data_IF_440029959003
#
_entry.id   IF_440029959003
#
_cell.length_a   1.000
_cell.length_b   1.000
_cell.length_c   1.000
_cell.angle_alpha   90.00
_cell.angle_beta   90.00
_cell.angle_gamma   90.00
#
_symmetry.space_group_name_H-M   'P 1'
#
loop_
_entity.id
_entity.type
_entity.pdbx_description
1 polymer ?
#
# COMPACT_ATOMS: atom_id res chain seq x y z
N UNK A 1 -10.83 22.13 26.88
CA UNK A 1 -10.82 21.45 25.77
C UNK A 1 -12.00 20.77 26.03
N UNK A 2 -13.22 21.35 25.03
CA UNK A 2 -13.78 20.65 23.82
C UNK A 2 -13.98 19.01 23.84
N UNK A 3 -15.42 18.61 24.06
CA UNK A 3 -15.80 17.15 23.69
C UNK A 3 -15.02 15.91 23.59
N UNK A 4 -15.29 15.08 24.60
CA UNK A 4 -15.15 13.82 24.70
C UNK A 4 -14.83 13.18 23.26
N UNK A 5 -14.06 12.94 22.38
CA UNK A 5 -14.27 12.02 21.00
C UNK A 5 -14.54 10.50 21.69
N UNK A 6 -15.78 10.23 21.34
CA UNK A 6 -16.53 8.87 22.03
C UNK A 6 -16.22 7.78 20.67
N UNK A 7 -15.60 8.03 19.17
CA UNK A 7 -14.58 7.33 18.09
C UNK A 7 -13.76 6.55 18.95
N UNK A 8 -13.35 5.16 18.42
CA UNK A 8 -11.77 4.15 18.45
C UNK A 8 -11.19 4.63 17.42
N UNK A 9 -10.06 4.99 17.97
CA UNK A 9 -9.22 5.25 17.47
C UNK A 9 -7.98 3.96 16.79
N UNK A 10 -7.89 3.84 15.49
CA UNK A 10 -7.11 2.90 15.34
C UNK A 10 -5.89 3.45 15.12
N UNK A 11 -4.71 2.88 15.48
CA UNK A 11 -3.23 3.39 14.96
C UNK A 11 -1.94 2.14 15.36
N UNK A 12 -1.49 2.31 14.19
CA UNK A 12 -0.57 1.60 14.05
C UNK A 12 0.72 2.05 13.91
N UNK A 13 1.89 1.27 14.00
CA UNK A 13 3.04 1.91 14.33
C UNK A 13 3.63 0.34 13.39
N UNK A 14 5.24 1.13 12.57
CA UNK A 14 5.76 -0.08 11.33
C UNK A 14 6.99 -0.02 11.67
N UNK A 15 7.66 -0.41 11.92
CA UNK A 15 9.08 -0.89 12.06
C UNK A 15 9.58 -1.58 11.13
N UNK A 16 10.64 -1.47 10.11
CA UNK A 16 10.57 -1.53 8.61
C UNK A 16 12.39 -2.02 8.82
N UNK A 17 12.83 -3.12 8.40
CA UNK A 17 14.35 -3.30 8.04
C UNK A 17 15.44 -2.25 7.56
N UNK A 18 15.54 -1.64 6.96
CA UNK A 18 15.91 -0.62 6.87
C UNK A 18 15.92 0.61 8.04
N UNK A 19 15.50 0.42 9.31
CA UNK A 19 15.54 1.33 10.54
C UNK A 19 14.18 2.21 10.35
N UNK A 20 13.92 2.09 8.89
CA UNK A 20 12.51 3.53 8.86
C UNK A 20 11.45 2.81 9.78
N UNK A 21 10.66 3.96 10.72
CA UNK A 21 9.74 3.82 11.69
C UNK A 21 8.51 4.98 11.35
N UNK A 22 7.39 4.17 11.09
CA UNK A 22 6.30 5.06 9.87
C UNK A 22 5.01 5.30 11.53
N UNK A 23 4.46 5.78 11.65
CA UNK A 23 2.91 6.09 12.95
C UNK A 23 1.86 6.49 11.77
N UNK A 24 0.89 5.84 12.03
CA UNK A 24 -0.68 6.36 11.41
C UNK A 24 -1.80 6.20 12.02
N UNK A 25 -2.22 7.21 12.44
CA UNK A 25 -3.52 7.34 12.92
C UNK A 25 -4.91 7.14 12.07
N UNK A 26 -5.57 6.17 12.32
CA UNK A 26 -7.18 5.96 11.17
C UNK A 26 -7.01 6.36 10.09
N UNK A 27 -5.37 5.05 9.43
CA UNK A 27 -5.36 4.82 8.05
C UNK A 27 -4.38 5.84 7.52
N UNK A 28 -4.25 6.25 7.80
CA UNK A 28 -3.02 8.02 7.14
C UNK A 28 -1.90 7.92 8.47
N UNK A 29 -0.82 8.03 7.47
CA UNK A 29 0.48 8.51 8.04
C UNK A 29 0.21 10.06 9.17
N UNK A 30 0.86 10.07 10.41
CA UNK A 30 0.75 10.70 11.73
C UNK A 30 1.88 10.77 11.94
N UNK A 31 2.66 12.10 11.83
CA UNK A 31 4.01 13.00 11.72
C UNK A 31 4.88 12.49 10.55
N UNK A 32 6.25 12.62 10.58
CA UNK A 32 7.52 12.27 9.68
C UNK A 32 7.60 11.02 10.19
N UNK A 33 8.00 10.15 9.12
CA UNK A 33 8.78 8.86 9.37
C UNK A 33 10.44 9.18 10.16
N UNK A 34 11.16 8.48 11.27
CA UNK A 34 11.76 8.62 11.30
C UNK A 34 13.07 7.47 11.09
N UNK A 35 14.15 7.79 10.98
CA UNK A 35 14.99 6.81 10.93
C UNK A 35 15.90 6.40 12.24
N UNK A 36 15.48 4.88 12.73
CA UNK A 36 16.68 4.50 13.57
C UNK A 36 17.48 4.03 13.18
N UNK A 37 19.15 3.84 13.95
CA UNK A 37 19.92 3.33 14.11
C UNK A 37 20.26 1.58 13.20
N UNK A 38 18.46 1.20 13.81
CA UNK A 38 18.27 -0.06 12.96
C UNK A 38 17.61 -0.94 13.89
N UNK A 39 17.68 -2.49 13.55
CA UNK A 39 16.33 -3.20 14.13
C UNK A 39 16.69 -3.68 15.76
N UNK A 40 15.80 -3.41 16.75
CA UNK A 40 16.28 -4.34 17.82
C UNK A 40 15.56 -5.84 18.00
N UNK A 41 16.79 -6.62 18.45
CA UNK A 41 16.28 -8.18 18.47
C UNK A 41 15.39 -8.49 19.99
N UNK A 42 14.56 -9.20 19.73
CA UNK A 42 13.81 -9.35 20.63
C UNK A 42 14.07 -10.95 20.86
N UNK A 43 14.48 -11.62 21.48
CA UNK A 43 14.71 -13.01 21.90
C UNK A 43 13.32 -13.72 22.72
N UNK A 44 13.36 -14.95 22.19
CA UNK A 44 12.13 -15.68 22.35
C UNK A 44 12.24 -15.90 24.14
N UNK A 45 11.48 -15.89 24.90
CA UNK A 45 11.24 -16.29 25.65
C UNK A 45 11.78 -15.19 26.77
N UNK A 46 12.40 -14.27 26.30
CA UNK A 46 13.23 -13.50 26.95
C UNK A 46 12.22 -12.19 26.84
N UNK A 47 11.63 -11.45 26.37
CA UNK A 47 10.13 -10.74 25.70
C UNK A 47 9.01 -10.47 25.97
N UNK A 48 8.25 -9.57 26.57
CA UNK A 48 7.17 -9.66 26.55
C UNK A 48 6.33 -8.73 26.09
N UNK A 49 5.46 -9.14 25.41
CA UNK A 49 4.30 -7.74 24.79
C UNK A 49 3.28 -7.35 25.33
N UNK A 50 3.19 -6.01 26.31
CA UNK A 50 2.07 -5.59 26.66
C UNK A 50 1.44 -4.50 25.82
N UNK A 51 0.20 -4.56 26.12
CA UNK A 51 -0.98 -3.64 25.92
C UNK A 51 -1.47 -2.84 27.11
N UNK A 52 -1.73 -1.57 27.03
CA UNK A 52 -2.03 -0.88 28.43
C UNK A 52 -1.45 -0.42 29.29
N UNK A 53 -0.29 -1.05 29.44
CA UNK A 53 1.15 -0.44 30.62
C UNK A 53 2.39 0.08 29.82
N UNK A 54 2.93 0.90 30.48
CA UNK A 54 3.94 1.25 29.87
C UNK A 54 5.25 0.58 29.80
N UNK A 55 5.87 -0.18 31.28
CA UNK A 55 6.24 -0.98 31.72
C UNK A 55 5.81 -1.91 33.00
N UNK A 56 6.47 -3.27 32.77
CA UNK A 56 6.43 -4.04 34.02
C UNK A 56 6.69 -3.89 35.42
N UNK A 57 6.62 -3.84 36.56
CA UNK A 57 5.54 -5.01 36.94
C UNK A 57 4.13 -3.32 36.53
N UNK A 58 2.95 -3.72 36.60
CA UNK A 58 1.94 -2.77 36.12
C UNK A 58 1.93 -1.85 37.61
N UNK A 59 1.72 -0.79 37.58
CA UNK A 59 1.06 0.21 38.83
C UNK A 59 1.30 1.89 38.52
N UNK A 60 0.96 2.34 39.53
CA UNK A 60 0.88 3.70 39.73
C UNK A 60 -0.22 4.71 38.14
N UNK A 61 0.43 5.61 37.59
CA UNK A 61 0.11 6.51 36.44
C UNK A 61 0.59 5.86 35.30
N UNK A 62 0.95 4.56 35.11
CA UNK A 62 1.25 4.27 34.10
C UNK A 62 0.82 3.12 33.56
N UNK A 63 -0.87 3.26 33.47
CA UNK A 63 -1.94 2.67 32.82
C UNK A 63 -2.46 3.09 31.79
N UNK A 64 -3.09 2.01 31.05
CA UNK A 64 -3.69 3.36 30.29
C UNK A 64 -4.94 3.60 30.79
N UNK A 65 -5.53 4.96 30.43
CA UNK A 65 -6.67 4.80 31.04
C UNK A 65 -7.67 5.13 29.67
N UNK A 66 -7.90 4.21 29.66
CA UNK A 66 -8.96 3.93 28.06
C UNK A 66 -9.53 1.83 27.87
N UNK A 67 -9.83 1.78 26.20
CA UNK A 67 -10.21 0.59 26.19
C UNK A 67 -9.67 0.00 24.77
N UNK A 68 -8.94 -1.00 25.04
CA UNK A 68 -8.17 -1.84 23.61
C UNK A 68 -9.23 -2.33 22.83
N UNK A 69 -9.86 -2.10 21.69
CA UNK A 69 -11.13 -2.70 21.13
C UNK A 69 -10.68 -4.09 20.52
N UNK A 70 -9.32 -4.13 19.65
CA UNK A 70 -8.50 -5.31 19.19
C UNK A 70 -6.83 -4.81 19.48
N UNK A 71 -6.06 -5.30 19.10
CA UNK A 71 -4.50 -5.52 19.14
C UNK A 71 -4.06 -6.70 18.61
N UNK A 72 -3.36 -6.85 17.35
CA UNK A 72 -2.35 -7.25 16.65
C UNK A 72 -1.28 -6.93 16.09
N UNK A 73 -0.48 -7.87 16.27
CA UNK A 73 1.40 -7.76 16.02
C UNK A 73 1.50 -8.91 14.82
N UNK A 74 2.41 -8.45 13.73
CA UNK A 74 2.83 -8.80 12.70
C UNK A 74 4.95 -9.07 12.41
N UNK A 75 4.95 -10.31 11.90
CA UNK A 75 6.17 -9.69 11.60
C UNK A 75 7.11 -9.24 10.70
N UNK A 76 6.35 -8.12 10.15
CA UNK A 76 6.73 -7.61 8.96
C UNK A 76 6.19 -6.14 9.24
N UNK A 77 7.03 -5.37 7.84
CA UNK A 77 6.38 -3.61 8.22
C UNK A 77 5.55 -3.97 7.12
N UNK A 78 3.64 -3.54 7.56
CA UNK A 78 3.14 -3.41 6.99
C UNK A 78 2.88 -2.18 5.59
N UNK A 79 2.12 -2.36 4.44
CA UNK A 79 2.22 -1.09 3.63
C UNK A 79 1.51 0.10 4.03
N UNK A 80 1.35 1.05 3.72
CA UNK A 80 0.26 2.05 3.92
C UNK A 80 -0.91 1.46 3.40
N UNK A 81 -1.17 0.57 2.33
CA UNK A 81 -2.22 0.09 1.84
C UNK A 81 -3.12 -1.10 3.02
N UNK A 82 -2.37 -1.69 3.35
CA UNK A 82 -2.79 -2.55 4.45
C UNK A 82 -3.00 -2.15 5.63
N UNK A 83 -2.58 -0.99 6.07
CA UNK A 83 -2.60 0.16 7.08
C UNK A 83 -4.26 0.60 6.72
N UNK A 84 -3.91 1.46 5.65
CA UNK A 84 -5.66 1.71 5.41
C UNK A 84 -6.45 0.85 5.82
N UNK A 85 -6.38 -0.19 5.24
CA UNK A 85 -7.74 -1.59 4.74
C UNK A 85 -8.00 -1.96 6.47
N UNK A 86 -6.79 -2.21 7.44
CA UNK A 86 -6.80 -2.54 8.77
C UNK A 86 -7.73 -1.41 9.44
N UNK A 87 -7.75 0.00 9.29
CA UNK A 87 -7.91 1.16 10.01
C UNK A 87 -9.31 1.60 9.57
N UNK A 88 -9.97 1.24 8.50
CA UNK A 88 -11.39 1.74 7.95
C UNK A 88 -12.55 0.07 8.41
N UNK A 89 -12.17 -1.25 8.88
CA UNK A 89 -12.69 -1.71 9.96
C UNK A 89 -12.98 -2.89 8.94
N UNK A 90 -12.51 -3.00 7.69
CA UNK A 90 -12.37 -4.04 6.99
C UNK A 90 -11.62 -5.39 7.07
N UNK A 91 -12.06 -5.94 8.69
CA UNK A 91 -11.61 -7.60 9.45
C UNK A 91 -11.79 -8.53 8.52
N UNK A 92 -11.89 -8.55 7.10
CA UNK A 92 -11.66 -9.25 6.01
C UNK A 92 -10.80 -9.37 5.59
N UNK A 93 -9.55 -8.74 5.64
CA UNK A 93 -7.36 -8.49 4.97
C UNK A 93 -7.77 -10.18 5.29
N UNK A 94 -7.79 -11.00 4.05
CA UNK A 94 -7.31 -12.55 4.41
C UNK A 94 -5.39 -12.14 3.21
N UNK A 95 -4.69 -12.22 3.98
CA UNK A 95 -3.34 -12.42 3.52
C UNK A 95 -3.43 -13.20 2.36
N UNK A 96 -2.90 -12.69 1.28
CA UNK A 96 -2.82 -13.68 0.17
C UNK A 96 -2.14 -15.31 0.30
N UNK A 97 -1.07 -15.09 0.86
CA UNK A 97 -0.67 -16.47 1.25
C UNK A 97 -1.69 -17.32 1.88
N UNK A 98 -2.51 -17.11 2.76
CA UNK A 98 -3.74 -17.75 2.96
C UNK A 98 -4.65 -18.59 2.25
N UNK A 99 -4.97 -17.55 1.40
CA UNK A 99 -6.09 -17.66 0.01
C UNK A 99 -5.29 -18.88 -1.12
N UNK A 100 -3.62 -18.22 -1.14
CA UNK A 100 -3.09 -19.11 -2.03
C UNK A 100 -3.12 -20.83 -1.66
N UNK A 101 -3.39 -20.57 -0.06
CA UNK A 101 -2.85 -22.46 0.35
C UNK A 101 -3.84 -22.88 0.46
N UNK A 102 -5.15 -22.11 0.63
CA UNK A 102 -6.80 -22.40 0.41
C UNK A 102 -6.78 -23.10 -1.28
N UNK A 103 -6.30 -22.88 -2.10
CA UNK A 103 -6.63 -23.14 -3.73
C UNK A 103 -5.84 -24.54 -3.60
N UNK A 104 -6.70 -25.11 -4.49
CA UNK A 104 -6.65 -26.06 -5.40
C UNK A 104 -5.03 -25.94 -6.34
N UNK A 105 -3.76 -27.04 -6.50
CA UNK A 105 -3.55 -26.90 -7.50
C UNK A 105 -3.59 -26.31 -8.59
N UNK A 106 -4.48 -26.53 -9.42
CA UNK A 106 -5.24 -26.37 -10.24
C UNK A 106 -5.30 -24.49 -10.52
N UNK A 107 -6.15 -23.94 -9.50
CA UNK A 107 -6.54 -22.55 -8.97
C UNK A 107 -5.17 -22.17 -9.00
N UNK A 108 -3.92 -22.66 -7.73
CA UNK A 108 -2.66 -21.41 -7.98
C UNK A 108 -2.17 -21.75 -9.19
N UNK A 109 -1.91 -22.35 -9.85
CA UNK A 109 -1.42 -22.72 -11.82
C UNK A 109 -2.79 -21.30 -12.09
N UNK A 110 -3.79 -21.42 -12.66
CA UNK A 110 -4.60 -20.52 -12.86
C UNK A 110 -4.36 -18.75 -12.40
N UNK A 111 -4.09 -18.78 -10.68
CA UNK A 111 -3.71 -17.59 -10.45
C UNK A 111 -2.31 -17.08 -10.93
N UNK A 112 -1.35 -17.84 -11.12
CA UNK A 112 0.48 -17.97 -11.65
C UNK A 112 -0.02 -17.61 -12.90
N UNK A 113 -0.96 -18.22 -13.67
CA UNK A 113 -0.78 -17.44 -14.75
C UNK A 113 -2.01 -16.53 -15.08
N UNK A 114 -2.76 -16.14 -15.11
CA UNK A 114 -3.37 -14.65 -14.90
C UNK A 114 -2.39 -13.52 -14.00
N UNK A 115 -1.61 -13.88 -13.25
CA UNK A 115 -0.63 -12.57 -12.88
C UNK A 115 0.30 -12.74 -13.95
N UNK A 116 0.67 -13.56 -14.37
CA UNK A 116 1.54 -13.37 -15.55
C UNK A 116 0.75 -12.65 -17.16
N UNK A 117 -0.07 -13.23 -17.12
CA UNK A 117 -0.91 -12.48 -18.19
C UNK A 117 -1.05 -10.68 -17.81
N UNK A 118 -1.35 -10.48 -16.64
CA UNK A 118 -1.94 -9.30 -16.33
C UNK A 118 -0.66 -7.93 -16.40
N UNK A 119 1.10 -9.02 -15.80
CA UNK A 119 2.13 -8.02 -16.10
C UNK A 119 2.36 -7.76 -17.88
N UNK A 120 2.02 -8.97 -18.56
CA UNK A 120 2.20 -8.74 -19.96
C UNK A 120 1.31 -7.40 -20.78
N UNK A 121 -0.20 -7.75 -20.18
CA UNK A 121 -1.19 -6.74 -20.40
C UNK A 121 -0.46 -5.11 -20.31
N UNK A 122 0.24 -5.35 -19.22
CA UNK A 122 0.25 -3.95 -18.53
C UNK A 122 2.19 -3.23 -19.61
N UNK A 123 2.69 -3.99 -19.77
CA UNK A 123 3.79 -4.00 -20.70
C UNK A 123 3.17 -3.54 -22.01
N UNK A 124 2.75 -4.08 -22.26
CA UNK A 124 1.68 -4.15 -23.97
C UNK A 124 1.40 -2.79 -24.15
N UNK A 125 0.15 -2.35 -22.75
CA UNK A 125 -0.35 -1.13 -22.48
C UNK A 125 1.19 0.23 -22.59
N UNK A 126 2.03 0.02 -21.70
CA UNK A 126 2.64 0.77 -21.55
C UNK A 126 3.90 1.10 -22.65
N UNK A 127 3.63 -0.05 -23.48
CA UNK A 127 4.25 -0.03 -25.12
C UNK A 127 3.54 0.73 -26.52
N UNK A 128 2.36 0.88 -26.61
CA UNK A 128 1.30 1.43 -26.95
C UNK A 128 1.65 3.13 -26.82
N UNK A 129 1.78 3.95 -25.76
CA UNK A 129 2.30 4.98 -25.66
C UNK A 129 1.39 5.47 -24.39
N UNK A 130 1.49 7.32 -24.64
CA UNK A 130 0.15 7.34 -23.56
C UNK A 130 -1.42 7.27 -23.67
N UNK A 131 -2.22 7.45 -22.52
CA UNK A 131 -3.65 7.15 -22.81
C UNK A 131 -4.03 8.80 -23.55
N UNK A 132 -4.50 8.62 -24.86
CA UNK A 132 -4.87 10.23 -25.44
C UNK A 132 -6.58 10.12 -24.98
N UNK A 133 -6.79 10.93 -24.43
CA UNK A 133 -7.94 11.77 -24.03
C UNK A 133 -8.94 11.77 -25.56
N UNK A 134 -9.90 11.06 -25.49
CA UNK A 134 -10.93 11.00 -26.96
C UNK A 134 -10.76 12.39 -27.75
N UNK A 135 -11.05 13.47 -26.67
CA UNK A 135 -10.75 14.95 -27.78
C UNK A 135 -9.51 15.33 -28.49
N UNK A 136 -8.43 15.07 -27.30
CA UNK A 136 -7.10 15.27 -28.00
C UNK A 136 -6.67 14.30 -29.38
N UNK A 137 -7.28 12.73 -29.15
CA UNK A 137 -6.92 11.69 -30.19
C UNK A 137 -7.32 12.58 -31.69
N UNK A 138 -8.62 13.38 -31.77
CA UNK A 138 -8.89 14.10 -33.20
C UNK A 138 -7.92 14.94 -33.78
N UNK A 139 -7.58 15.82 -32.65
CA UNK A 139 -6.67 17.20 -33.31
C UNK A 139 -5.37 16.37 -33.55
N UNK A 140 -4.69 15.23 -32.55
CA UNK A 140 -3.66 14.83 -32.73
C UNK A 140 -3.50 13.71 -33.83
N UNK A 141 -4.65 13.08 -34.26
CA UNK A 141 -4.41 12.53 -35.96
C UNK A 141 -4.50 13.23 -36.80
N UNK A 142 -5.04 14.41 -36.64
CA UNK A 142 -5.11 15.79 -37.92
C UNK A 142 -3.77 16.05 -37.95
N UNK A 143 -3.42 16.42 -36.98
CA UNK A 143 -1.68 16.66 -36.93
C UNK A 143 -0.71 15.89 -37.46
N UNK A 144 -0.48 14.08 -37.07
CA UNK A 144 0.23 13.41 -37.45
C UNK A 144 0.08 12.96 -39.09
N UNK A 145 -1.20 13.42 -39.32
CA UNK A 145 -1.66 12.78 -41.04
C UNK A 145 -1.30 14.14 -41.86
N UNK A 146 -1.69 15.31 -41.05
CA UNK A 146 -0.97 16.65 -42.08
C UNK A 146 0.79 16.43 -41.90
N UNK A 147 1.15 16.27 -40.48
CA UNK A 147 2.62 16.17 -40.72
C UNK A 147 3.42 15.35 -42.20
N UNK A 148 2.42 13.92 -41.83
CA UNK A 148 3.45 13.34 -43.01
C UNK A 148 2.86 13.10 -44.19
N UNK A 149 1.92 14.50 -44.73
CA UNK A 149 1.51 14.65 -46.11
C UNK A 149 2.44 15.94 -46.07
N UNK A 150 3.12 17.09 -45.02
CA UNK A 150 4.06 17.48 -45.73
C UNK A 150 5.64 17.29 -45.92
N UNK A 151 5.65 15.45 -45.25
CA UNK A 151 6.78 15.00 -45.13
C UNK A 151 7.16 14.01 -46.70
N UNK A 152 5.88 13.55 -47.56
CA UNK A 152 5.98 13.30 -48.63
C UNK A 152 6.76 13.64 -49.46
N UNK A 153 7.77 13.38 -50.36
CA UNK A 153 8.72 13.95 -51.20
C UNK A 153 7.78 14.38 -52.90
N UNK A 154 6.35 13.99 -52.85
CA UNK A 154 5.72 14.63 -53.68
C UNK A 154 5.01 16.24 -53.82
N UNK A 155 5.38 16.35 -52.66
CA UNK A 155 4.73 17.90 -52.00
C UNK A 155 5.76 18.87 -52.37
N UNK A 156 7.41 18.80 -52.21
CA UNK A 156 8.27 19.34 -53.09
C UNK A 156 7.94 19.80 -54.75
N UNK A 157 7.21 19.30 -55.33
CA UNK A 157 7.05 19.37 -56.72
C UNK A 157 5.62 20.53 -57.05
N UNK A 158 4.76 20.80 -55.77
CA UNK A 158 3.80 21.66 -56.36
C UNK A 158 4.55 23.54 -55.60
N UNK A 159 3.94 23.96 -56.78
CA UNK A 159 4.40 25.61 -56.98
C UNK A 159 2.95 25.93 -56.98
#
# INVERSE_FOLDING_TARGET
>A
ETAVVKTPVHIAITYARDGTIQIFRNGKPYGDSYKSSGTVEFKANESVICFGIRHTPAGGNRMLAGRILDAQIYNQALTADQIVALASGNSDFIPEKLVMAALTMQQQQMVANLQQAVVSNRDTLSSLGADIAPQEFETRAWQDFAQSLFNFKEFIFIR
#
